data_IF_588096995373
#
_entry.id   IF_588096995373
#
_cell.length_a   1.000
_cell.length_b   1.000
_cell.length_c   1.000
_cell.angle_alpha   90.00
_cell.angle_beta   90.00
_cell.angle_gamma   90.00
#
_symmetry.space_group_name_H-M   'P 1'
#
loop_
_entity.id
_entity.type
_entity.pdbx_description
1 polymer ?
#
# COMPACT_ATOMS: atom_id res chain seq x y z
N UNK A 1 -8.74 -54.27 11.86
CA UNK A 1 -7.87 -52.97 12.20
C UNK A 1 -6.64 -52.33 11.00
N UNK A 2 -6.31 -53.43 9.82
CA UNK A 2 -5.12 -52.49 8.98
C UNK A 2 -6.06 -51.63 8.23
N UNK A 3 -7.32 -51.23 7.83
CA UNK A 3 -7.86 -50.05 7.10
C UNK A 3 -7.95 -49.16 7.93
N UNK A 4 -8.05 -48.81 9.04
CA UNK A 4 -8.36 -47.65 9.66
C UNK A 4 -7.15 -47.18 9.53
N UNK A 5 -5.98 -47.27 9.85
CA UNK A 5 -4.36 -46.87 9.56
C UNK A 5 -4.38 -46.44 8.30
N UNK A 6 -4.68 -46.34 7.10
CA UNK A 6 -4.31 -45.69 5.53
C UNK A 6 -5.45 -45.20 5.69
N UNK A 7 -6.29 -45.03 6.55
CA UNK A 7 -7.48 -43.61 6.33
C UNK A 7 -6.74 -42.43 6.90
N UNK A 8 -5.72 -42.99 8.47
CA UNK A 8 -5.96 -41.79 8.91
C UNK A 8 -3.88 -41.27 8.14
N UNK A 9 -3.37 -42.27 7.62
CA UNK A 9 -1.79 -41.96 6.62
C UNK A 9 -2.51 -40.83 5.63
N UNK A 10 -3.53 -40.73 4.76
CA UNK A 10 -4.25 -40.14 4.02
C UNK A 10 -4.65 -38.40 4.15
N UNK A 11 -5.08 -38.71 5.26
CA UNK A 11 -5.23 -37.26 5.97
C UNK A 11 -3.82 -36.26 6.24
N UNK A 12 -2.71 -36.88 7.25
CA UNK A 12 -1.83 -36.61 7.53
C UNK A 12 -1.07 -35.79 6.19
N UNK A 13 -1.09 -36.51 4.83
CA UNK A 13 -0.38 -36.40 3.82
C UNK A 13 -0.92 -35.01 3.09
N UNK A 14 -1.95 -34.54 3.66
CA UNK A 14 -2.87 -33.16 2.82
C UNK A 14 -2.36 -31.82 3.50
N UNK A 15 -1.71 -32.10 4.39
CA UNK A 15 -1.32 -30.79 5.23
C UNK A 15 0.46 -29.93 5.06
N UNK A 16 0.85 -31.12 4.20
CA UNK A 16 2.67 -30.60 3.35
C UNK A 16 2.72 -29.61 2.53
N UNK A 17 1.40 -28.66 2.09
CA UNK A 17 1.62 -27.77 0.97
C UNK A 17 2.06 -26.45 1.81
N UNK A 18 3.90 -26.54 1.48
CA UNK A 18 4.77 -25.72 1.79
C UNK A 18 3.91 -23.99 1.16
N UNK A 19 3.96 -23.56 1.98
CA UNK A 19 3.63 -22.21 1.44
C UNK A 19 4.39 -21.59 -0.22
N UNK A 20 4.14 -21.31 -0.68
CA UNK A 20 5.10 -20.89 -2.36
C UNK A 20 5.86 -19.55 -1.50
N UNK A 21 6.86 -19.42 -1.13
CA UNK A 21 7.51 -18.04 -0.77
C UNK A 21 7.54 -17.00 -2.04
N UNK A 22 6.90 -16.01 -1.41
CA UNK A 22 7.04 -14.95 -2.03
C UNK A 22 8.67 -14.71 -3.09
N UNK A 23 8.85 -14.61 -4.47
CA UNK A 23 10.37 -14.46 -4.71
C UNK A 23 10.91 -13.18 -4.18
N UNK A 24 10.36 -12.34 -4.57
CA UNK A 24 11.01 -10.87 -4.52
C UNK A 24 10.15 -10.06 -2.86
N UNK A 25 11.04 -10.06 -2.16
CA UNK A 25 10.77 -8.82 -0.80
C UNK A 25 11.39 -7.42 -1.16
N UNK A 26 10.29 -6.38 -0.80
CA UNK A 26 10.69 -5.21 -0.77
C UNK A 26 10.86 -4.66 0.63
N UNK A 27 12.16 -4.12 1.27
CA UNK A 27 12.83 -3.42 2.56
C UNK A 27 11.62 -2.82 2.23
N UNK A 28 10.81 -1.68 1.80
CA UNK A 28 10.06 -1.18 2.18
C UNK A 28 8.23 -1.17 1.86
N UNK A 29 7.28 -0.53 2.57
CA UNK A 29 6.03 -0.59 2.27
C UNK A 29 5.37 0.62 1.43
N UNK A 30 6.51 1.54 1.40
CA UNK A 30 6.37 2.96 0.50
C UNK A 30 7.73 3.39 0.63
N UNK A 31 7.85 4.87 -0.27
CA UNK A 31 8.69 4.96 -0.42
C UNK A 31 8.66 6.62 -0.04
N UNK A 32 9.55 7.37 1.14
CA UNK A 32 9.88 8.86 1.03
C UNK A 32 10.55 9.50 -0.17
N UNK A 33 10.50 10.24 -0.89
CA UNK A 33 11.52 10.91 -1.34
C UNK A 33 11.54 12.49 -1.45
N UNK A 34 12.37 12.57 0.16
CA UNK A 34 12.74 14.05 0.45
C UNK A 34 13.35 15.05 -0.72
N UNK A 35 12.94 15.81 -1.41
CA UNK A 35 13.11 17.13 -2.51
C UNK A 35 14.54 17.55 -2.46
N UNK A 36 15.31 17.29 -1.41
CA UNK A 36 16.56 17.98 -1.42
C UNK A 36 17.78 16.79 -1.62
N UNK A 37 17.02 15.72 -1.40
CA UNK A 37 17.67 14.54 -1.65
C UNK A 37 17.93 14.35 -3.02
N UNK A 38 19.35 13.85 -3.71
CA UNK A 38 19.90 13.43 -4.99
C UNK A 38 18.77 12.16 -5.22
N UNK A 39 19.11 11.10 -4.54
CA UNK A 39 18.87 10.22 -4.75
C UNK A 39 18.28 9.32 -3.45
N UNK A 40 17.17 8.32 -3.54
CA UNK A 40 16.74 7.25 -2.66
C UNK A 40 17.46 5.65 -3.45
N UNK A 41 17.68 4.92 -2.00
CA UNK A 41 17.78 3.68 -2.73
C UNK A 41 16.82 2.52 -1.93
N UNK A 42 15.94 2.14 -2.72
CA UNK A 42 15.10 0.93 -2.30
C UNK A 42 15.40 -0.47 -2.50
N UNK A 43 15.92 -1.64 -1.33
CA UNK A 43 16.42 -3.04 -1.42
C UNK A 43 15.10 -3.85 -1.48
N UNK A 44 15.60 -4.32 -2.33
CA UNK A 44 14.95 -5.85 -2.89
C UNK A 44 15.55 -7.02 -2.09
N UNK A 45 14.97 -8.26 -1.75
CA UNK A 45 15.93 -9.57 -1.49
C UNK A 45 14.92 -10.77 -2.16
N UNK A 46 15.41 -11.45 -3.06
CA UNK A 46 15.34 -12.61 -3.37
C UNK A 46 14.93 -13.69 -2.15
N UNK A 47 13.77 -13.89 -1.77
CA UNK A 47 13.95 -15.14 -0.64
C UNK A 47 12.95 -16.37 -1.19
N UNK A 48 12.62 -16.95 -2.22
CA UNK A 48 12.30 -17.50 -3.32
C UNK A 48 13.79 -18.54 -3.36
N UNK A 49 13.32 -19.72 -3.80
CA UNK A 49 14.13 -20.61 -4.26
C UNK A 49 15.11 -20.70 -5.34
N UNK A 50 13.96 -20.01 -6.60
CA UNK A 50 14.52 -19.63 -7.91
C UNK A 50 15.00 -18.26 -8.42
N UNK A 51 15.71 -18.20 -9.49
CA UNK A 51 16.07 -16.83 -9.71
C UNK A 51 15.08 -15.83 -10.21
N UNK A 52 14.90 -14.43 -10.44
CA UNK A 52 13.81 -13.80 -10.65
C UNK A 52 14.29 -12.85 -11.55
N UNK A 53 13.79 -12.52 -12.72
CA UNK A 53 13.96 -11.27 -13.18
C UNK A 53 12.90 -10.23 -12.54
N UNK A 54 13.37 -9.25 -12.15
CA UNK A 54 13.20 -7.79 -11.75
C UNK A 54 12.59 -6.84 -12.90
N UNK A 55 12.07 -5.88 -12.82
CA UNK A 55 11.63 -4.75 -13.88
C UNK A 55 10.91 -4.10 -12.84
N UNK A 56 11.07 -2.40 -12.74
CA UNK A 56 11.30 -1.43 -11.61
C UNK A 56 10.53 -0.51 -12.44
N UNK A 57 9.76 0.49 -12.67
CA UNK A 57 9.07 1.63 -12.79
C UNK A 57 8.73 2.81 -12.21
N UNK A 58 8.56 3.79 -12.07
CA UNK A 58 7.60 5.00 -11.50
C UNK A 58 6.58 5.52 -12.18
N UNK A 59 4.75 5.37 -11.80
CA UNK A 59 4.19 6.14 -12.60
C UNK A 59 3.50 7.12 -11.63
N UNK A 60 2.33 7.82 -12.37
CA UNK A 60 1.80 8.97 -11.57
C UNK A 60 0.64 8.69 -10.78
N UNK A 61 0.17 7.59 -11.24
CA UNK A 61 -1.15 7.19 -10.73
C UNK A 61 -1.81 6.09 -11.30
N UNK A 62 -1.64 6.00 -12.84
CA UNK A 62 -2.20 4.89 -13.59
C UNK A 62 -1.78 3.74 -13.35
N UNK A 63 -2.85 2.41 -12.80
CA UNK A 63 -2.74 1.39 -12.69
C UNK A 63 -2.03 0.50 -13.90
N UNK A 64 -2.64 0.86 -14.66
CA UNK A 64 -2.23 0.21 -16.22
C UNK A 64 -1.31 0.50 -16.46
N UNK A 65 -0.06 1.11 -16.25
CA UNK A 65 0.92 1.44 -16.73
C UNK A 65 2.19 0.23 -16.59
N UNK A 66 3.14 0.48 -17.88
CA UNK A 66 4.21 -0.14 -18.01
C UNK A 66 5.06 0.39 -17.94
N UNK A 67 6.63 0.04 -18.06
CA UNK A 67 7.74 0.71 -18.26
C UNK A 67 7.61 1.81 -18.92
N UNK A 68 7.19 1.52 -20.50
CA UNK A 68 7.09 2.42 -21.40
C UNK A 68 5.76 3.61 -21.45
N UNK A 69 4.63 3.08 -20.81
CA UNK A 69 3.91 4.11 -20.36
C UNK A 69 3.60 5.38 -19.33
N UNK A 70 4.57 4.59 -18.60
CA UNK A 70 5.29 5.04 -17.25
C UNK A 70 5.42 6.49 -17.15
N UNK A 71 4.38 7.81 -16.77
CA UNK A 71 5.31 8.92 -16.21
C UNK A 71 5.14 9.28 -15.08
N UNK A 72 6.17 10.48 -14.81
CA UNK A 72 6.58 11.32 -13.90
C UNK A 72 7.98 11.68 -14.04
N UNK A 73 8.57 12.94 -12.88
CA UNK A 73 9.90 13.00 -12.84
C UNK A 73 11.20 12.36 -12.22
N UNK A 74 11.25 10.97 -12.29
CA UNK A 74 11.39 10.01 -11.76
C UNK A 74 12.42 8.97 -12.69
N UNK A 75 13.60 8.78 -12.76
CA UNK A 75 14.53 7.72 -13.06
C UNK A 75 14.96 6.90 -12.02
N UNK A 76 14.54 4.89 -12.48
CA UNK A 76 15.36 4.39 -11.51
C UNK A 76 15.95 3.17 -12.21
N UNK A 77 17.22 3.27 -11.34
CA UNK A 77 18.32 2.30 -11.87
C UNK A 77 18.88 1.55 -10.92
N UNK A 78 19.35 0.19 -11.70
CA UNK A 78 18.37 -0.39 -13.12
C UNK A 78 17.40 -1.13 -13.35
N UNK A 79 16.66 -0.26 -13.95
CA UNK A 79 15.26 -0.65 -14.38
C UNK A 79 14.50 -2.02 -14.70
N UNK A 80 16.04 -3.02 -15.30
CA UNK A 80 15.95 -4.01 -14.94
C UNK A 80 16.94 -5.34 -14.73
N UNK A 81 16.65 -6.18 -14.00
CA UNK A 81 17.72 -7.14 -13.47
C UNK A 81 17.29 -8.09 -13.16
N UNK A 82 18.47 -9.56 -12.63
CA UNK A 82 18.27 -10.58 -12.36
C UNK A 82 18.45 -10.54 -10.70
N UNK A 83 18.02 -11.22 -9.77
CA UNK A 83 18.13 -11.61 -8.39
C UNK A 83 18.35 -12.85 -8.04
N UNK A 84 19.55 -13.63 -7.95
CA UNK A 84 19.53 -14.91 -7.35
C UNK A 84 18.45 -15.58 -6.07
N UNK A 85 18.55 -16.39 -6.02
CA UNK A 85 18.10 -17.35 -4.61
C UNK A 85 19.21 -16.62 -3.44
N UNK A 86 18.25 -16.12 -2.06
CA UNK A 86 18.72 -15.83 -1.08
C UNK A 86 19.62 -14.22 -1.45
N UNK A 87 20.05 -14.03 -2.59
CA UNK A 87 20.38 -12.10 -2.41
C UNK A 87 19.44 -11.43 -2.93
N UNK A 88 20.35 -10.01 -2.65
CA UNK A 88 19.81 -8.70 -2.51
C UNK A 88 19.93 -7.94 -3.48
N UNK A 89 19.28 -6.89 -4.16
CA UNK A 89 19.76 -5.87 -5.31
C UNK A 89 19.46 -4.68 -4.53
N UNK A 90 20.10 -3.41 -5.06
CA UNK A 90 19.39 -2.41 -4.34
C UNK A 90 18.98 -1.07 -5.57
N UNK A 91 18.11 -0.52 -6.40
CA UNK A 91 17.39 0.29 -7.03
C UNK A 91 17.73 1.84 -6.66
N UNK A 92 17.86 2.30 -7.31
CA UNK A 92 18.04 3.99 -6.94
C UNK A 92 17.03 4.78 -7.85
N UNK A 93 16.19 5.46 -6.91
CA UNK A 93 15.60 6.29 -7.51
C UNK A 93 15.95 7.91 -7.44
N UNK A 94 15.86 8.46 -8.29
CA UNK A 94 16.67 9.90 -8.99
C UNK A 94 15.24 10.74 -9.38
N UNK A 95 15.22 11.85 -8.77
CA UNK A 95 14.17 12.91 -9.45
C UNK A 95 15.28 13.49 -10.88
N UNK A 96 14.05 14.09 -11.36
CA UNK A 96 14.83 14.06 -13.03
C UNK A 96 13.69 15.57 -13.53
N UNK A 97 13.04 16.22 -13.04
CA UNK A 97 12.29 16.90 -13.70
C UNK A 97 12.80 18.40 -13.01
N UNK A 98 12.05 19.25 -13.74
CA UNK A 98 12.90 20.90 -14.20
C UNK A 98 11.92 21.19 -12.42
N UNK A 99 10.80 21.09 -12.03
CA UNK A 99 10.11 21.32 -10.30
C UNK A 99 9.77 20.50 -9.81
N UNK A 100 10.40 21.05 -8.52
CA UNK A 100 10.29 19.86 -6.96
C UNK A 100 8.84 20.63 -6.53
N UNK A 101 7.72 19.89 -6.40
CA UNK A 101 7.00 20.64 -4.81
C UNK A 101 7.55 21.37 -4.25
N UNK A 102 6.96 22.64 -3.77
CA UNK A 102 7.47 22.86 -2.59
C UNK A 102 6.70 23.22 -1.40
N UNK A 103 5.43 23.29 -1.72
CA UNK A 103 3.92 23.51 -0.65
C UNK A 103 3.35 22.21 -0.26
N UNK A 104 3.61 21.45 -0.88
CA UNK A 104 3.00 19.94 -0.30
C UNK A 104 3.30 18.99 -1.32
N UNK A 105 2.97 17.56 -0.76
CA UNK A 105 3.58 16.52 -0.91
C UNK A 105 2.68 15.87 -2.40
N UNK A 106 3.46 15.36 -3.23
CA UNK A 106 2.90 14.56 -4.75
C UNK A 106 3.45 13.07 -4.62
N UNK A 107 2.12 12.77 -4.82
CA UNK A 107 2.11 11.28 -4.86
C UNK A 107 2.34 10.29 -6.51
N UNK A 108 3.18 9.77 -6.36
CA UNK A 108 3.68 8.75 -7.52
C UNK A 108 3.26 6.94 -6.72
N UNK A 109 3.75 5.78 -7.68
CA UNK A 109 3.96 5.01 -7.51
C UNK A 109 5.27 4.06 -7.68
N UNK A 110 5.74 3.48 -7.06
CA UNK A 110 6.66 2.48 -7.19
C UNK A 110 6.17 1.01 -8.24
N UNK A 111 6.97 0.97 -8.86
CA UNK A 111 6.42 -0.88 -9.36
C UNK A 111 7.27 -1.97 -9.22
N UNK A 112 7.01 -3.03 -8.81
CA UNK A 112 8.16 -3.75 -8.83
C UNK A 112 7.39 -5.24 -9.65
N UNK A 113 7.68 -5.65 -10.61
CA UNK A 113 7.05 -6.70 -11.64
C UNK A 113 8.21 -7.72 -10.96
N UNK A 114 7.82 -8.87 -10.48
CA UNK A 114 8.93 -9.95 -10.62
C UNK A 114 8.34 -11.34 -11.47
N UNK A 115 8.94 -11.49 -12.26
CA UNK A 115 9.01 -12.30 -13.37
C UNK A 115 10.00 -14.18 -12.93
N UNK A 116 9.00 -15.06 -12.72
CA UNK A 116 9.65 -16.01 -12.38
C UNK A 116 10.44 -16.91 -13.77
N UNK A 117 11.58 -17.59 -13.38
CA UNK A 117 12.02 -18.49 -14.72
C UNK A 117 11.10 -19.12 -15.12
N UNK A 118 11.36 -19.52 -16.69
CA UNK A 118 9.96 -20.68 -17.38
C UNK A 118 10.26 -22.03 -17.43
N UNK A 119 8.63 -22.49 -16.77
CA UNK A 119 9.35 -23.85 -16.27
C UNK A 119 9.88 -24.85 -17.35
N UNK A 120 10.15 -25.37 -17.63
CA UNK A 120 10.89 -26.39 -18.51
C UNK A 120 9.64 -27.30 -18.66
N UNK A 121 9.24 -27.47 -20.11
CA UNK A 121 7.97 -28.05 -20.38
C UNK A 121 8.80 -29.48 -20.69
N UNK A 122 8.24 -30.67 -19.33
CA UNK A 122 8.42 -31.95 -19.69
C UNK A 122 6.69 -32.08 -20.50
N UNK A 123 7.03 -33.02 -21.37
CA UNK A 123 5.61 -32.94 -21.96
C UNK A 123 4.53 -33.75 -21.63
N UNK A 124 3.42 -32.78 -21.98
CA UNK A 124 2.28 -33.28 -20.61
C UNK A 124 1.77 -32.66 -20.04
N UNK A 125 2.54 -30.89 -19.21
CA UNK A 125 2.26 -30.21 -18.16
C UNK A 125 1.27 -28.95 -18.42
N UNK A 126 0.22 -28.78 -17.77
CA UNK A 126 -1.19 -27.75 -18.09
C UNK A 126 0.22 -26.81 -17.11
N UNK A 127 0.56 -25.70 -17.29
CA UNK A 127 1.28 -24.78 -16.28
C UNK A 127 0.45 -23.89 -15.92
N UNK A 128 0.53 -23.36 -14.85
CA UNK A 128 -0.34 -21.66 -14.61
C UNK A 128 1.18 -21.34 -14.05
N UNK A 129 1.70 -19.93 -14.36
CA UNK A 129 2.79 -19.50 -13.73
C UNK A 129 2.01 -17.91 -13.55
N UNK A 130 2.15 -17.15 -12.32
CA UNK A 130 2.29 -15.95 -12.07
C UNK A 130 3.78 -15.33 -11.99
N UNK A 131 3.20 -13.91 -12.27
CA UNK A 131 4.42 -12.74 -12.09
C UNK A 131 3.51 -11.75 -11.10
N UNK A 132 3.58 -11.43 -10.17
CA UNK A 132 3.38 -10.52 -9.07
C UNK A 132 4.20 -9.10 -9.37
N UNK A 133 2.95 -8.01 -9.41
CA UNK A 133 3.50 -6.49 -9.37
C UNK A 133 3.35 -6.19 -8.62
N UNK A 134 4.13 -6.02 -7.55
CA UNK A 134 3.70 -4.76 -6.08
C UNK A 134 3.94 -3.35 -6.73
N UNK A 135 2.96 -2.86 -6.18
CA UNK A 135 2.96 -1.03 -6.25
C UNK A 135 2.64 -0.38 -4.87
N UNK A 136 4.12 0.42 -4.77
CA UNK A 136 4.25 0.84 -3.39
C UNK A 136 3.74 2.39 -4.03
N UNK A 137 3.85 2.91 -2.37
CA UNK A 137 3.46 5.06 -2.81
C UNK A 137 4.83 5.28 -2.70
N UNK A 138 5.13 6.18 -3.41
CA UNK A 138 5.76 7.43 -3.72
C UNK A 138 6.27 8.70 -3.15
N UNK A 139 6.46 9.28 -1.96
CA UNK A 139 5.59 10.47 -1.56
C UNK A 139 6.96 11.53 -2.11
N UNK A 140 6.75 12.26 -3.01
CA UNK A 140 7.54 13.33 -3.38
C UNK A 140 7.84 14.62 -2.29
N UNK A 141 8.41 14.74 -1.26
CA UNK A 141 8.15 15.70 0.00
C UNK A 141 8.57 16.62 0.12
N UNK A 142 8.29 18.01 -0.39
CA UNK A 142 9.53 19.41 -0.06
C UNK A 142 9.87 19.50 1.16
N UNK A 143 10.72 20.07 1.33
CA UNK A 143 11.21 20.56 2.86
C UNK A 143 10.46 21.63 2.98
N UNK A 144 10.99 22.51 4.04
CA UNK A 144 9.93 23.61 4.86
C UNK A 144 8.37 23.42 4.98
N UNK A 145 7.77 22.53 4.97
CA UNK A 145 6.31 22.08 5.28
C UNK A 145 6.45 22.80 6.55
N UNK A 146 4.68 23.59 6.72
CA UNK A 146 4.53 23.91 7.72
C UNK A 146 3.94 23.52 8.86
N UNK A 147 4.12 21.45 9.06
CA UNK A 147 3.75 21.11 9.94
C UNK A 147 4.64 20.12 9.71
N UNK A 148 4.66 18.56 10.79
CA UNK A 148 5.30 17.65 10.79
C UNK A 148 4.20 16.21 10.19
N UNK A 149 4.76 15.59 9.44
CA UNK A 149 4.12 14.71 8.80
C UNK A 149 3.13 13.69 9.54
N UNK A 150 3.79 13.28 10.97
CA UNK A 150 3.49 12.87 12.13
C UNK A 150 1.86 13.47 12.80
N UNK A 151 1.98 15.02 12.46
CA UNK A 151 0.60 15.72 13.10
C UNK A 151 -0.14 15.61 11.42
N UNK A 152 -0.16 15.10 10.70
CA UNK A 152 -1.11 15.39 9.45
C UNK A 152 -2.34 14.69 10.07
N UNK A 153 -2.56 13.84 9.98
CA UNK A 153 -3.79 12.37 10.74
C UNK A 153 -4.68 13.73 12.16
N UNK A 154 -3.81 14.24 12.46
CA UNK A 154 -4.57 14.82 13.61
C UNK A 154 -5.34 15.98 13.20
N UNK A 155 -5.07 16.37 12.52
CA UNK A 155 -5.49 17.58 11.18
C UNK A 155 -7.09 17.46 10.31
N UNK A 156 -7.18 16.27 10.16
CA UNK A 156 -7.95 15.67 9.41
C UNK A 156 -9.09 16.24 10.10
N UNK A 157 -10.47 16.73 8.91
CA UNK A 157 -11.89 17.18 9.24
C UNK A 157 -12.67 16.11 9.03
N UNK A 158 -13.18 15.20 10.49
CA UNK A 158 -14.13 14.56 9.49
C UNK A 158 -15.48 14.59 9.84
N UNK A 159 -16.42 15.14 8.62
CA UNK A 159 -17.76 15.29 8.76
C UNK A 159 -19.02 14.26 8.25
N UNK A 160 -19.94 13.80 8.58
CA UNK A 160 -21.32 13.47 8.22
C UNK A 160 -21.85 14.39 6.74
N UNK A 161 -22.35 13.91 5.80
CA UNK A 161 -22.67 14.82 4.55
C UNK A 161 -23.97 13.56 4.85
N UNK A 162 -25.19 14.30 4.69
CA UNK A 162 -26.57 13.57 4.49
C UNK A 162 -27.13 14.38 2.96
N UNK A 163 -27.95 13.86 2.20
CA UNK A 163 -28.57 13.96 1.31
C UNK A 163 -30.02 13.34 0.87
N UNK A 164 -30.39 13.02 0.34
CA UNK A 164 -31.89 11.95 -0.12
C UNK A 164 -31.73 10.46 0.01
N UNK A 165 -30.19 10.65 -0.37
CA UNK A 165 -29.99 9.10 0.20
C UNK A 165 -28.89 8.30 1.34
N UNK A 166 -28.01 7.39 1.14
CA UNK A 166 -27.44 6.63 2.79
C UNK A 166 -26.14 8.06 3.11
N UNK A 167 -26.10 8.22 4.71
CA UNK A 167 -25.13 8.97 4.89
C UNK A 167 -24.07 8.94 3.74
N UNK A 168 -23.06 9.46 4.23
CA UNK A 168 -21.28 9.28 3.26
C UNK A 168 -21.01 9.92 4.68
N UNK A 169 -19.19 9.40 4.87
CA UNK A 169 -18.12 10.25 5.68
C UNK A 169 -17.46 11.11 5.00
N UNK A 170 -17.34 12.12 5.15
CA UNK A 170 -16.20 13.08 4.92
C UNK A 170 -14.91 13.27 5.29
N UNK A 171 -13.87 12.45 4.54
CA UNK A 171 -12.76 13.31 5.29
C UNK A 171 -12.06 14.29 4.63
N UNK A 172 -11.81 15.22 4.98
CA UNK A 172 -11.02 16.52 4.42
C UNK A 172 -9.65 16.73 5.22
N UNK A 173 -8.52 17.19 4.02
CA UNK A 173 -7.44 17.06 4.60
C UNK A 173 -6.64 18.12 4.76
N UNK A 174 -6.86 18.86 5.01
CA UNK A 174 -6.08 20.55 5.14
C UNK A 174 -4.73 20.46 5.36
N UNK A 175 -3.92 19.15 5.53
CA UNK A 175 -2.28 19.14 5.81
C UNK A 175 -1.28 19.23 4.00
N UNK A 176 -0.40 19.38 3.87
CA UNK A 176 0.46 19.20 3.10
C UNK A 176 1.05 17.73 3.04
N UNK A 177 0.27 16.92 3.71
CA UNK A 177 0.78 15.11 3.62
C UNK A 177 -0.47 14.38 3.09
N UNK A 178 -0.01 13.65 2.16
CA UNK A 178 -0.86 12.21 1.83
C UNK A 178 -1.11 11.51 2.93
N UNK A 179 -2.37 11.24 3.22
CA UNK A 179 -2.87 10.72 4.44
C UNK A 179 -3.19 9.41 4.01
N UNK A 180 -2.80 8.12 4.57
CA UNK A 180 -3.11 6.74 3.71
C UNK A 180 -3.85 6.18 5.04
N UNK A 181 -4.89 5.84 5.13
CA UNK A 181 -5.59 4.76 6.08
C UNK A 181 -5.80 3.41 6.09
N UNK A 182 -5.16 2.85 7.27
CA UNK A 182 -5.13 1.01 6.95
C UNK A 182 -7.10 0.75 7.14
N UNK A 183 -7.45 1.99 8.14
CA UNK A 183 -8.87 1.55 8.51
C UNK A 183 -9.40 2.74 8.56
N UNK A 184 -10.99 2.88 8.51
CA UNK A 184 -11.97 3.98 8.84
C UNK A 184 -13.04 2.82 9.70
N UNK A 185 -13.29 3.48 11.01
CA UNK A 185 -14.65 3.62 11.79
C UNK A 185 -15.34 4.13 12.22
N UNK A 186 -16.47 3.93 12.12
CA UNK A 186 -17.35 4.84 12.45
C UNK A 186 -18.43 4.46 13.65
N UNK A 187 -18.71 5.53 14.91
CA UNK A 187 -19.19 4.64 15.55
C UNK A 187 -19.54 6.00 16.68
N UNK A 188 -20.35 5.32 18.34
CA UNK A 188 -20.67 6.35 18.97
C UNK A 188 -19.82 6.99 19.59
N UNK A 189 -18.71 6.26 20.10
CA UNK A 189 -17.82 6.67 21.00
C UNK A 189 -16.52 6.53 20.41
N UNK A 190 -15.88 7.07 20.89
CA UNK A 190 -13.95 6.43 20.72
C UNK A 190 -13.33 5.61 22.15
N UNK A 191 -14.56 5.61 23.02
CA UNK A 191 -13.88 4.68 23.86
C UNK A 191 -13.62 3.11 23.71
N UNK A 192 -12.34 2.81 24.26
CA UNK A 192 -12.24 1.29 23.94
C UNK A 192 -13.07 0.30 23.82
N UNK A 193 -13.21 -0.54 22.92
CA UNK A 193 -14.03 -1.36 22.41
C UNK A 193 -15.68 -0.87 22.24
N UNK A 194 -16.04 0.36 21.98
CA UNK A 194 -16.82 1.17 21.30
C UNK A 194 -16.85 -0.30 20.09
N UNK A 195 -18.35 -0.39 19.65
CA UNK A 195 -19.03 -0.96 17.71
C UNK A 195 -18.73 0.30 17.47
N UNK A 196 -17.66 -0.12 16.22
CA UNK A 196 -17.89 0.82 14.71
C UNK A 196 -18.09 0.25 13.64
N UNK A 197 -18.93 0.43 12.75
CA UNK A 197 -19.41 0.02 11.38
C UNK A 197 -17.43 0.59 10.92
N UNK A 198 -16.93 -0.77 9.88
CA UNK A 198 -15.99 -0.61 9.50
C UNK A 198 -16.17 0.39 7.69
N UNK A 199 -15.58 1.13 7.61
CA UNK A 199 -16.09 1.99 6.09
C UNK A 199 -14.86 1.43 5.10
N UNK A 200 -13.68 0.71 5.64
CA UNK A 200 -12.46 0.17 4.57
C UNK A 200 -11.40 0.92 4.79
N UNK A 201 -10.79 1.63 3.86
CA UNK A 201 -9.26 2.41 4.04
C UNK A 201 -9.30 3.21 2.76
N UNK A 202 -8.53 3.42 2.52
CA UNK A 202 -7.95 4.48 0.94
C UNK A 202 -6.90 5.55 1.71
N UNK A 203 -6.68 6.71 1.09
CA UNK A 203 -6.09 7.66 1.73
C UNK A 203 -6.50 9.22 0.62
N UNK A 204 -6.13 10.30 1.36
CA UNK A 204 -7.06 11.52 0.95
C UNK A 204 -5.84 12.53 0.78
N UNK A 205 -5.39 13.15 -0.51
CA UNK A 205 -4.56 13.93 -0.94
C UNK A 205 -4.69 15.33 -0.10
N UNK A 206 -3.17 15.96 -0.36
CA UNK A 206 -3.08 17.40 0.10
C UNK A 206 -4.25 18.45 -0.06
N UNK A 207 -4.86 19.15 0.70
CA UNK A 207 -5.92 20.04 0.38
C UNK A 207 -7.05 18.86 0.33
N UNK A 208 -7.20 17.86 -0.39
CA UNK A 208 -7.90 16.89 -0.81
C UNK A 208 -9.50 16.63 0.12
N UNK A 209 -9.98 15.78 -0.67
CA UNK A 209 -11.32 15.21 0.60
C UNK A 209 -11.74 13.63 -0.24
N UNK A 210 -11.35 12.72 0.59
CA UNK A 210 -12.63 11.39 0.24
C UNK A 210 -13.61 11.28 0.97
N UNK A 211 -14.74 10.83 0.40
CA UNK A 211 -16.07 10.23 0.57
C UNK A 211 -16.28 8.73 0.29
N UNK A 212 -17.04 8.34 1.42
CA UNK A 212 -16.82 6.96 2.04
C UNK A 212 -18.43 7.16 2.29
N UNK A 213 -19.60 5.83 1.63
CA UNK A 213 -20.69 5.75 2.09
C UNK A 213 -20.82 4.75 3.02
N UNK A 214 -21.78 5.33 3.56
CA UNK A 214 -22.16 4.88 5.24
C UNK A 214 -23.14 3.59 5.12
N UNK A 215 -23.19 2.42 5.37
CA UNK A 215 -23.90 1.24 5.24
C UNK A 215 -25.50 1.59 6.26
N UNK A 216 -26.51 1.53 5.74
CA UNK A 216 -27.41 2.17 6.43
C UNK A 216 -28.34 0.38 6.87
N UNK A 217 -28.90 0.30 7.91
CA UNK A 217 -28.83 1.10 9.11
C UNK A 217 -27.93 1.55 10.32
N UNK A 218 -27.52 2.51 10.67
CA UNK A 218 -27.32 2.74 11.76
C UNK A 218 -28.15 2.90 12.99
N UNK A 219 -28.35 2.35 13.93
CA UNK A 219 -29.58 2.60 14.48
C UNK A 219 -28.49 3.55 16.10
N UNK A 220 -27.68 3.64 15.82
CA UNK A 220 -27.06 4.20 17.22
C UNK A 220 -26.87 5.69 16.59
N UNK A 221 -26.62 6.42 17.40
CA UNK A 221 -25.77 8.37 17.30
C UNK A 221 -24.53 8.35 16.74
N UNK A 222 -24.07 8.17 15.36
CA UNK A 222 -22.68 8.40 14.94
C UNK A 222 -21.92 9.98 15.27
N UNK A 223 -20.93 9.84 15.74
CA UNK A 223 -20.48 11.14 16.87
C UNK A 223 -19.14 10.75 16.40
N UNK A 224 -18.54 10.41 16.20
CA UNK A 224 -17.07 9.53 16.27
C UNK A 224 -16.56 8.69 15.15
N UNK A 225 -15.22 8.97 14.94
CA UNK A 225 -14.12 8.45 13.82
C UNK A 225 -13.43 7.52 14.42
N UNK A 226 -13.02 6.37 14.09
CA UNK A 226 -11.87 5.87 14.50
C UNK A 226 -11.40 5.58 13.49
N UNK A 227 -9.98 5.61 13.33
CA UNK A 227 -9.07 5.39 12.30
C UNK A 227 -7.69 4.61 12.62
N UNK A 228 -7.08 4.21 11.43
CA UNK A 228 -5.69 3.83 11.36
C UNK A 228 -4.69 4.36 10.64
N UNK A 229 -4.17 5.35 10.30
CA UNK A 229 -3.08 5.39 9.63
C UNK A 229 -1.91 4.74 9.37
N UNK A 230 -1.05 4.71 8.13
CA UNK A 230 -0.06 3.71 7.74
C UNK A 230 0.81 5.40 7.82
N UNK A 231 2.30 5.32 8.67
CA UNK A 231 3.26 6.42 8.70
C UNK A 231 4.35 6.20 8.09
N UNK A 232 4.80 6.59 7.67
CA UNK A 232 5.99 6.61 6.85
C UNK A 232 7.05 5.43 6.50
N UNK A 233 6.97 4.81 8.29
CA UNK A 233 7.46 3.56 8.37
C UNK A 233 7.21 2.43 7.63
N UNK A 234 6.03 2.52 7.51
CA UNK A 234 4.57 1.26 7.27
C UNK A 234 3.77 0.98 8.63
N UNK A 235 4.21 1.60 9.55
CA UNK A 235 3.84 1.19 10.90
C UNK A 235 1.85 2.02 11.23
N UNK A 236 1.31 0.70 11.52
CA UNK A 236 0.07 1.61 12.16
C UNK A 236 0.02 2.40 13.04
N UNK A 237 -0.74 3.77 13.20
CA UNK A 237 -1.17 4.15 14.16
C UNK A 237 -2.56 4.62 14.10
N UNK A 238 -2.83 4.31 15.62
CA UNK A 238 -4.53 4.72 15.83
C UNK A 238 -4.64 5.97 15.67
N UNK A 239 -5.65 6.22 15.96
CA UNK A 239 -6.22 7.56 16.29
C UNK A 239 -7.69 7.54 16.42
N UNK A 240 -8.74 8.80 16.90
CA UNK A 240 -10.13 9.36 17.03
C UNK A 240 -10.14 10.75 16.62
N UNK A 241 -11.56 10.95 16.29
CA UNK A 241 -11.75 12.34 15.95
C UNK A 241 -13.32 12.33 16.24
N UNK A 242 -13.53 13.42 16.49
CA UNK A 242 -14.98 13.88 16.55
C UNK A 242 -15.07 14.41 15.22
N UNK A 243 -16.58 14.17 14.71
CA UNK A 243 -17.49 14.32 13.86
C UNK A 243 -17.42 16.08 14.30
N UNK A 244 -16.69 16.62 12.98
CA UNK A 244 -17.48 18.24 12.95
C UNK A 244 -19.02 18.45 12.56
N UNK A 245 -19.65 19.56 13.14
CA UNK A 245 -21.19 19.56 12.68
C UNK A 245 -21.38 19.48 11.45
#
# INVERSE_FOLDING_TARGET
>A
MLKQMAWTAGVVMALMASPAKPAIVIGATRVVFPAAQRDVAVRLQNKGEEPALVQVWIDDGDEASSPQTARGPFVITPPVFRIDPGHGHAVRIVHVGDTTPVDKEKLYWLNVLEIPPKVDKTESSNVLQFAFRHRLKLFHRPEGLPSTVDQAPAKLVWSLVRGDGPASLRVANPSPYVVSFNAIGLGPSDAPGAPTVPLGGGMVMPGGSLIIPVPSPTGSELTHVSYAVINDYGAVVPGTAKLAP
#
